data_IF_309020062284
#
_entry.id   IF_309020062284
#
_cell.length_a   1.000
_cell.length_b   1.000
_cell.length_c   1.000
_cell.angle_alpha   90.00
_cell.angle_beta   90.00
_cell.angle_gamma   90.00
#
_symmetry.space_group_name_H-M   'P 1'
#
loop_
_entity.id
_entity.type
_entity.pdbx_description
1 polymer ?
#
# COMPACT_ATOMS: atom_id res chain seq x y z
N UNK A 1 3.57 -14.93 -13.98
CA UNK A 1 3.81 -14.61 -12.74
C UNK A 1 2.76 -13.77 -12.01
N UNK A 2 2.12 -14.30 -11.00
CA UNK A 2 1.56 -12.99 -9.85
C UNK A 2 2.02 -12.34 -9.37
N UNK A 3 1.67 -11.25 -8.66
CA UNK A 3 2.65 -10.78 -7.49
C UNK A 3 2.72 -11.28 -6.08
N UNK A 4 2.45 -12.19 -5.64
CA UNK A 4 2.40 -13.09 -4.37
C UNK A 4 3.67 -14.15 -4.90
N UNK A 5 3.38 -14.80 -6.11
CA UNK A 5 4.00 -16.23 -6.98
C UNK A 5 5.63 -15.30 -6.92
N UNK A 6 5.65 -13.52 -8.02
CA UNK A 6 7.45 -13.29 -7.55
C UNK A 6 7.93 -12.72 -6.22
N UNK A 7 6.86 -12.41 -4.96
CA UNK A 7 7.12 -12.33 -3.79
C UNK A 7 7.57 -13.65 -3.26
N UNK A 8 7.14 -14.88 -3.10
CA UNK A 8 7.38 -16.13 -2.85
C UNK A 8 8.86 -16.40 -3.17
N UNK A 9 9.32 -16.20 -4.67
CA UNK A 9 10.53 -16.43 -5.16
C UNK A 9 11.56 -15.70 -4.99
N UNK A 10 11.19 -14.31 -4.25
CA UNK A 10 12.43 -13.47 -3.81
C UNK A 10 12.45 -13.42 -1.90
N UNK A 11 11.37 -13.90 -1.59
CA UNK A 11 11.63 -14.40 -0.55
C UNK A 11 12.52 -15.61 -0.05
N UNK A 12 12.38 -16.98 -0.83
CA UNK A 12 12.88 -17.57 -1.08
C UNK A 12 14.49 -17.53 -1.46
N UNK A 13 14.97 -16.37 -2.11
CA UNK A 13 16.09 -16.45 -2.73
C UNK A 13 17.30 -15.61 -1.91
N UNK A 14 16.74 -14.89 -0.40
CA UNK A 14 16.97 -14.34 0.63
C UNK A 14 17.79 -15.19 1.46
N UNK A 15 18.90 -14.73 1.93
CA UNK A 15 19.53 -15.37 3.22
C UNK A 15 19.19 -14.85 4.26
N UNK A 16 18.10 -15.08 5.45
CA UNK A 16 17.75 -14.56 6.73
C UNK A 16 18.84 -14.14 7.35
N UNK A 17 20.14 -14.72 7.52
CA UNK A 17 21.31 -13.81 8.13
C UNK A 17 21.99 -13.13 7.91
N UNK A 18 21.71 -12.80 6.47
CA UNK A 18 22.52 -11.51 5.57
C UNK A 18 21.78 -10.51 5.03
N UNK A 19 20.45 -10.67 5.47
CA UNK A 19 19.50 -9.70 4.30
C UNK A 19 18.05 -9.70 5.57
N UNK A 20 18.00 -9.38 6.65
CA UNK A 20 16.90 -9.51 7.67
C UNK A 20 15.59 -8.67 7.00
N UNK A 21 16.22 -7.17 7.34
CA UNK A 21 15.49 -6.17 7.00
C UNK A 21 14.70 -6.39 5.36
N UNK A 22 15.30 -7.11 4.37
CA UNK A 22 14.49 -7.20 3.52
C UNK A 22 14.03 -8.32 3.26
N UNK A 23 14.10 -9.70 3.81
CA UNK A 23 13.54 -10.81 4.21
C UNK A 23 11.53 -10.44 4.84
N UNK A 24 11.95 -9.53 6.02
CA UNK A 24 10.82 -8.94 6.53
C UNK A 24 10.14 -8.10 5.48
N UNK A 25 10.56 -6.89 5.01
CA UNK A 25 9.85 -6.23 3.57
C UNK A 25 9.31 -7.04 2.99
N UNK A 26 9.84 -8.33 2.34
CA UNK A 26 9.51 -8.63 1.02
C UNK A 26 7.88 -9.70 1.62
N UNK A 27 7.98 -10.51 3.23
CA UNK A 27 7.49 -10.84 3.68
C UNK A 27 5.79 -10.41 3.90
N UNK A 28 6.02 -9.14 4.70
CA UNK A 28 5.10 -7.93 5.09
C UNK A 28 4.92 -7.37 3.44
N UNK A 29 5.63 -7.56 2.27
CA UNK A 29 4.81 -7.55 1.39
C UNK A 29 3.75 -8.52 0.78
N UNK A 30 3.84 -9.60 0.86
CA UNK A 30 3.64 -11.16 0.64
C UNK A 30 2.35 -10.98 1.05
N UNK A 31 2.38 -11.04 2.33
CA UNK A 31 1.55 -10.92 3.24
C UNK A 31 0.28 -9.75 3.07
N UNK A 32 0.40 -8.49 2.44
CA UNK A 32 -0.74 -7.75 2.26
C UNK A 32 -1.36 -8.37 0.76
N UNK A 33 -0.26 -8.48 -0.38
CA UNK A 33 -0.46 -8.97 -1.70
C UNK A 33 -1.89 -10.42 -1.15
N UNK A 34 -1.63 -11.06 -0.31
CA UNK A 34 -1.96 -12.01 0.44
C UNK A 34 -3.67 -11.95 0.84
N UNK A 35 -3.54 -10.69 1.37
CA UNK A 35 -4.87 -10.01 2.12
C UNK A 35 -6.16 -9.43 0.84
N UNK A 36 -4.80 -8.78 0.00
CA UNK A 36 -5.48 -8.37 -1.00
C UNK A 36 -6.42 -9.16 -2.28
N UNK A 37 -5.90 -10.62 -2.21
CA UNK A 37 -6.54 -11.45 -2.53
C UNK A 37 -7.54 -12.50 -1.90
N UNK A 38 -7.63 -11.70 -0.33
CA UNK A 38 -8.93 -12.50 0.50
C UNK A 38 -8.00 -13.94 1.29
N UNK A 39 -6.76 -14.60 0.80
CA UNK A 39 -6.40 -14.92 1.71
C UNK A 39 -5.50 -15.20 2.73
N UNK A 40 -6.34 -14.80 3.70
CA UNK A 40 -6.32 -14.55 5.20
C UNK A 40 -5.52 -15.76 5.75
N UNK A 41 -5.31 -16.88 5.66
CA UNK A 41 -4.64 -17.92 6.58
C UNK A 41 -3.11 -17.45 6.04
N UNK A 42 -2.51 -17.37 4.55
CA UNK A 42 -1.42 -17.25 4.16
C UNK A 42 -0.80 -15.67 4.83
N UNK A 43 -1.62 -15.24 4.77
CA UNK A 43 -1.32 -13.90 4.61
C UNK A 43 -0.29 -13.55 6.35
N UNK A 44 -1.50 -14.47 7.70
CA UNK A 44 -1.07 -14.36 8.68
C UNK A 44 -0.12 -15.26 8.64
N UNK A 45 0.36 -16.30 8.07
CA UNK A 45 1.88 -17.34 8.15
C UNK A 45 2.73 -16.52 7.69
N UNK A 46 2.64 -15.77 6.84
CA UNK A 46 3.47 -14.48 6.13
C UNK A 46 3.75 -13.53 7.23
N UNK A 47 3.07 -13.36 7.71
CA UNK A 47 3.25 -11.66 9.09
C UNK A 47 3.88 -12.31 10.55
N UNK A 48 3.68 -13.93 10.51
CA UNK A 48 4.04 -13.96 11.99
C UNK A 48 5.36 -15.11 11.51
N UNK A 49 5.78 -15.74 10.26
CA UNK A 49 6.99 -15.61 10.14
C UNK A 49 8.44 -14.83 10.29
N UNK A 50 8.46 -13.52 10.29
CA UNK A 50 8.86 -12.60 10.69
C UNK A 50 9.14 -11.50 11.78
N UNK A 51 10.20 -11.48 12.23
CA UNK A 51 10.05 -10.41 13.84
C UNK A 51 9.28 -8.89 13.66
N UNK A 52 8.66 -8.28 14.31
CA UNK A 52 8.65 -7.13 14.02
C UNK A 52 10.04 -6.18 13.90
N UNK A 53 10.31 -5.92 12.62
CA UNK A 53 11.58 -4.58 12.71
C UNK A 53 11.77 -3.93 13.52
N UNK A 54 13.16 -3.30 13.79
CA UNK A 54 13.18 -2.46 14.52
C UNK A 54 13.65 -0.85 13.92
N UNK A 55 13.91 -0.99 12.47
CA UNK A 55 14.09 0.36 11.88
C UNK A 55 12.30 1.01 12.09
N UNK A 56 12.24 1.94 12.58
CA UNK A 56 10.65 2.66 12.72
C UNK A 56 10.09 2.69 11.82
N UNK A 57 10.20 2.88 10.32
CA UNK A 57 9.40 3.58 9.37
C UNK A 57 8.62 1.89 9.06
N UNK A 58 9.74 0.87 8.70
CA UNK A 58 9.31 -0.23 8.51
C UNK A 58 8.19 -0.93 9.66
N UNK A 59 8.51 -0.61 11.08
CA UNK A 59 8.20 -1.44 12.11
C UNK A 59 6.80 -0.43 12.23
N UNK A 60 6.08 0.70 11.43
CA UNK A 60 4.72 1.34 11.30
C UNK A 60 4.01 0.95 10.43
N UNK A 61 4.91 0.27 9.21
CA UNK A 61 4.08 -0.66 7.99
C UNK A 61 3.80 -1.78 8.49
N UNK A 62 4.62 -2.30 9.42
CA UNK A 62 4.61 -3.61 9.85
C UNK A 62 3.37 -3.87 10.88
N UNK A 63 3.30 -2.85 12.49
CA UNK A 63 1.89 -2.94 12.89
C UNK A 63 0.70 -2.15 12.07
N UNK A 64 1.20 -1.86 10.51
CA UNK A 64 -0.28 -1.55 9.93
C UNK A 64 -0.63 -2.65 9.15
N UNK A 65 0.23 -3.28 8.88
CA UNK A 65 -0.18 -4.69 7.97
C UNK A 65 -1.09 -5.76 8.78
N UNK A 66 -0.50 -5.57 10.46
CA UNK A 66 -1.25 -6.06 11.67
C UNK A 66 -2.54 -5.73 11.75
N UNK A 67 -2.86 -4.43 11.59
CA UNK A 67 -4.00 -3.99 11.82
C UNK A 67 -5.22 -4.79 10.62
N UNK A 68 -4.43 -4.91 9.22
CA UNK A 68 -5.40 -5.17 8.59
C UNK A 68 -5.63 -6.72 8.66
N UNK A 69 -4.64 -6.97 8.96
CA UNK A 69 -5.28 -9.07 9.18
C UNK A 69 -6.30 -8.95 10.14
N UNK A 70 -6.03 -7.94 11.47
CA UNK A 70 -7.01 -8.18 12.71
C UNK A 70 -8.25 -7.95 12.45
N UNK A 71 -8.25 -7.18 11.24
CA UNK A 71 -9.82 -6.67 10.20
C UNK A 71 -10.38 -8.29 9.34
N UNK A 72 -9.44 -8.56 8.60
CA UNK A 72 -9.78 -9.34 7.62
C UNK A 72 -10.27 -10.84 8.65
N UNK A 73 -9.49 -11.20 9.58
CA UNK A 73 -9.78 -12.15 10.78
C UNK A 73 -11.40 -11.78 12.19
N UNK A 74 -12.17 -10.57 10.64
CA UNK A 74 -13.28 -10.49 12.28
C UNK A 74 -12.91 -9.80 13.09
N UNK A 75 -11.83 -9.04 13.25
CA UNK A 75 -11.55 -8.58 15.02
C UNK A 75 -11.62 -7.02 14.36
N UNK A 76 -13.05 -6.32 13.74
CA UNK A 76 -12.60 -4.45 13.32
C UNK A 76 -12.70 -4.27 14.97
N UNK A 77 -13.45 -3.68 16.08
CA UNK A 77 -12.52 -3.43 16.58
C UNK A 77 -11.15 -3.40 17.46
N UNK A 78 -10.39 -4.36 17.42
CA UNK A 78 -9.07 -4.24 17.31
C UNK A 78 -8.11 -3.79 16.72
N UNK A 79 -8.85 -3.97 15.11
CA UNK A 79 -8.02 -3.35 13.79
C UNK A 79 -8.30 -1.83 13.99
N UNK A 80 -9.44 -1.35 14.75
CA UNK A 80 -9.75 -0.13 14.42
C UNK A 80 -8.72 0.68 15.84
N UNK A 81 -8.65 -0.25 16.51
CA UNK A 81 -7.35 0.44 17.80
C UNK A 81 -5.89 0.91 17.42
N UNK A 82 -5.75 -0.42 16.39
CA UNK A 82 -4.20 -0.56 15.98
C UNK A 82 -4.21 0.41 14.41
N UNK A 83 -4.70 0.56 13.62
CA UNK A 83 -5.17 1.83 12.63
C UNK A 83 -4.85 3.20 13.80
N UNK A 84 -5.56 3.58 14.77
CA UNK A 84 -5.48 4.59 15.50
C UNK A 84 -4.14 4.68 15.95
N UNK A 85 -3.57 4.23 16.36
CA UNK A 85 -1.92 3.45 16.79
C UNK A 85 -0.91 4.39 15.89
N UNK A 86 -1.56 3.12 14.77
CA UNK A 86 -0.38 3.44 13.32
C UNK A 86 -0.84 4.88 12.36
N UNK A 87 -1.61 5.59 12.93
CA UNK A 87 -1.87 7.00 12.03
C UNK A 87 -1.39 7.67 13.15
N UNK A 88 -0.77 7.88 14.52
CA UNK A 88 -0.36 9.01 15.21
C UNK A 88 1.02 8.68 14.88
N UNK A 89 1.64 7.92 14.21
CA UNK A 89 3.57 7.49 14.26
C UNK A 89 3.30 7.72 12.63
N UNK A 90 2.23 7.62 12.01
CA UNK A 90 2.59 8.45 10.38
C UNK A 90 2.69 10.16 10.35
N UNK A 91 1.91 9.85 11.47
CA UNK A 91 2.02 11.34 11.46
C UNK A 91 3.30 12.53 11.95
N UNK A 92 3.54 11.35 12.92
CA UNK A 92 4.95 11.90 13.18
C UNK A 92 6.15 11.32 12.80
N UNK A 93 5.84 10.73 11.18
CA UNK A 93 6.78 10.53 10.24
C UNK A 93 6.64 11.39 9.23
N UNK A 94 5.06 12.19 8.93
CA UNK A 94 5.47 13.17 7.72
C UNK A 94 5.28 12.68 6.49
N UNK A 95 4.84 11.33 6.26
CA UNK A 95 4.22 11.20 5.36
C UNK A 95 2.74 11.12 4.94
N UNK A 96 2.58 11.96 4.24
CA UNK A 96 0.89 12.28 3.84
C UNK A 96 -0.08 11.01 2.99
N UNK A 97 1.01 10.45 2.05
CA UNK A 97 0.57 9.59 1.34
C UNK A 97 0.01 8.20 2.35
N UNK A 98 0.94 8.23 2.93
CA UNK A 98 0.97 6.78 3.92
C UNK A 98 -0.44 7.19 5.29
N UNK A 99 -0.09 8.36 5.62
CA UNK A 99 -1.35 8.76 6.45
C UNK A 99 -2.64 8.75 6.02
N UNK A 100 -3.20 8.98 4.34
CA UNK A 100 -4.46 9.38 3.90
C UNK A 100 -4.89 7.50 3.55
N UNK A 101 -3.84 6.50 3.44
CA UNK A 101 -4.00 5.47 3.04
C UNK A 101 -4.35 4.72 4.06
N UNK A 102 -4.22 4.92 5.39
CA UNK A 102 -3.93 4.69 6.89
C UNK A 102 -5.92 5.19 7.15
N UNK A 103 -6.03 6.16 7.19
CA UNK A 103 -7.25 7.00 7.33
C UNK A 103 -8.40 6.00 6.18
N UNK A 104 -8.05 5.80 5.11
CA UNK A 104 -9.57 5.26 4.67
C UNK A 104 -9.60 3.73 4.78
N UNK A 105 -8.37 3.24 5.19
CA UNK A 105 -8.49 1.50 6.26
C UNK A 105 -9.27 1.74 7.45
N UNK A 106 -8.37 3.01 8.48
CA UNK A 106 -9.67 2.88 9.34
C UNK A 106 -10.99 3.48 9.28
N UNK A 107 -11.13 4.03 8.21
CA UNK A 107 -12.78 5.07 7.63
C UNK A 107 -13.74 3.16 7.36
N UNK A 108 -13.32 2.65 6.80
CA UNK A 108 -13.98 1.57 6.37
C UNK A 108 -14.04 0.42 7.67
N UNK A 109 -12.83 0.22 8.31
CA UNK A 109 -12.82 -0.79 9.50
C UNK A 109 -13.76 0.14 10.21
N UNK A 110 -14.30 1.98 10.67
CA UNK A 110 -15.23 1.89 11.35
C UNK A 110 -16.78 1.70 11.09
N UNK A 111 -16.93 1.90 9.25
CA UNK A 111 -17.77 1.42 9.29
C UNK A 111 -18.18 -0.20 9.41
N UNK A 112 -17.49 -0.66 9.75
CA UNK A 112 -17.89 -2.21 10.19
C UNK A 112 -18.52 -2.57 11.83
N UNK A 113 -17.78 -1.30 12.30
CA UNK A 113 -18.24 -1.55 13.73
C UNK A 113 -19.04 -0.24 13.69
N UNK A 114 -20.29 0.37 13.04
CA UNK A 114 -21.35 1.06 13.30
C UNK A 114 -21.14 2.25 13.82
N UNK A 115 -19.16 2.91 13.42
CA UNK A 115 -19.03 4.51 14.32
C UNK A 115 -19.26 5.43 13.05
N UNK A 116 -20.30 5.49 12.35
CA UNK A 116 -20.63 6.46 10.69
C UNK A 116 -19.62 7.90 11.01
N UNK A 117 -19.98 8.14 12.09
CA UNK A 117 -20.02 9.83 11.77
C UNK A 117 -18.51 9.83 12.45
N UNK A 118 -17.51 9.14 13.09
CA UNK A 118 -16.18 9.19 13.01
C UNK A 118 -15.67 8.60 11.22
N UNK A 119 -15.88 7.79 11.15
CA UNK A 119 -15.49 7.23 9.69
C UNK A 119 -15.70 8.26 8.80
N UNK A 120 -16.64 8.98 8.34
CA UNK A 120 -17.07 10.09 7.89
C UNK A 120 -15.99 11.07 7.75
N UNK A 121 -15.87 11.95 9.32
CA UNK A 121 -14.31 12.81 9.39
C UNK A 121 -12.98 12.15 9.26
N UNK A 122 -12.67 11.13 9.71
CA UNK A 122 -11.93 10.81 8.88
C UNK A 122 -11.95 10.04 7.35
N UNK A 123 -12.13 10.36 6.59
CA UNK A 123 -12.46 9.76 5.53
C UNK A 123 -12.36 11.06 4.80
N UNK A 124 -12.94 11.73 5.05
CA UNK A 124 -12.96 13.76 4.61
C UNK A 124 -11.63 14.05 4.91
N UNK A 125 -10.86 13.65 5.91
CA UNK A 125 -9.73 14.27 6.27
C UNK A 125 -8.57 13.66 4.94
N UNK A 126 -8.86 12.41 4.57
CA UNK A 126 -8.14 11.63 3.72
C UNK A 126 -7.77 12.18 2.31
N UNK A 127 -9.53 12.57 1.82
CA UNK A 127 -9.81 12.34 0.42
C UNK A 127 -9.03 13.58 -0.45
N UNK A 128 -8.73 14.71 0.25
CA UNK A 128 -8.12 15.83 -0.82
C UNK A 128 -6.52 15.38 -0.89
N UNK A 129 -5.69 14.80 0.19
CA UNK A 129 -4.48 13.92 -0.16
C UNK A 129 -4.49 12.88 -0.83
N UNK A 130 -5.65 12.30 -1.16
CA UNK A 130 -5.69 11.40 -2.31
C UNK A 130 -5.59 11.72 -3.24
N UNK A 131 -6.48 12.31 -3.95
CA UNK A 131 -6.90 13.30 -5.07
C UNK A 131 -5.30 13.87 -5.40
N UNK A 132 -5.23 14.49 -4.55
CA UNK A 132 -3.75 15.42 -5.09
C UNK A 132 -2.55 14.72 -5.41
N UNK A 133 -2.56 13.28 -4.56
CA UNK A 133 -1.43 12.54 -4.95
C UNK A 133 -2.00 11.81 -6.37
N UNK A 134 -3.25 11.78 -7.02
CA UNK A 134 -3.42 11.24 -7.97
C UNK A 134 -3.36 12.21 -8.99
N UNK A 135 -3.32 14.03 -8.91
CA UNK A 135 -3.57 14.53 -9.65
C UNK A 135 -1.80 14.61 -10.00
N UNK A 136 -0.75 14.75 -8.97
CA UNK A 136 0.24 14.68 -9.57
C UNK A 136 0.98 13.72 -10.15
N UNK A 137 0.27 12.48 -10.26
CA UNK A 137 1.14 11.15 -10.73
C UNK A 137 0.64 11.88 -12.07
N UNK A 138 -1.16 11.93 -12.41
CA UNK A 138 -1.35 12.11 -13.66
C UNK A 138 -0.28 13.28 -14.62
N UNK A 139 0.04 14.44 -13.84
CA UNK A 139 0.75 15.34 -14.42
C UNK A 139 1.82 14.80 -14.56
N UNK A 140 2.56 14.15 -13.97
CA UNK A 140 3.94 13.76 -14.04
C UNK A 140 3.64 12.61 -15.32
N UNK A 141 2.83 11.88 -15.50
CA UNK A 141 2.69 11.10 -16.94
C UNK A 141 2.26 11.72 -18.37
N UNK A 142 1.81 13.10 -18.33
CA UNK A 142 1.38 14.30 -18.99
C UNK A 142 2.68 14.61 -19.15
N UNK A 143 3.45 15.03 -18.51
CA UNK A 143 5.13 15.72 -18.86
C UNK A 143 5.89 14.64 -19.51
N UNK A 144 5.93 13.72 -18.85
CA UNK A 144 6.68 12.10 -19.52
C UNK A 144 6.16 12.46 -21.06
N UNK A 145 5.24 12.08 -21.20
CA UNK A 145 4.17 11.80 -22.69
C UNK A 145 4.98 13.08 -23.32
N UNK A 146 4.54 14.69 -22.91
CA UNK A 146 5.30 15.75 -23.92
C UNK A 146 6.85 15.45 -24.23
N UNK A 147 7.72 15.28 -23.18
CA UNK A 147 8.92 14.94 -22.96
C UNK A 147 9.17 13.99 -24.40
N UNK A 148 8.35 12.79 -23.81
CA UNK A 148 8.53 11.63 -25.36
C UNK A 148 8.39 12.11 -26.66
N UNK A 149 6.94 12.76 -26.97
CA UNK A 149 6.84 13.69 -27.86
C UNK A 149 7.90 14.00 -28.51
N UNK A 150 8.55 15.31 -27.79
CA UNK A 150 9.17 16.25 -28.30
C UNK A 150 10.61 15.70 -28.56
N UNK A 151 10.91 14.46 -28.04
CA UNK A 151 12.27 13.58 -28.16
C UNK A 151 11.73 12.52 -29.50
N UNK A 152 10.46 12.50 -29.75
CA UNK A 152 9.64 11.49 -30.55
C UNK A 152 10.18 11.84 -32.45
N UNK A 153 10.91 13.48 -32.49
CA UNK A 153 11.98 13.88 -33.50
C UNK A 153 13.01 12.61 -33.99
N UNK A 154 13.37 11.71 -32.89
CA UNK A 154 14.48 10.63 -32.63
C UNK A 154 14.16 9.59 -32.17
N UNK A 155 13.13 8.67 -31.18
CA UNK A 155 12.31 7.56 -31.10
C UNK A 155 11.79 6.74 -31.94
N UNK A 156 11.90 5.25 -31.88
CA UNK A 156 10.78 4.33 -32.53
C UNK A 156 9.39 4.65 -32.14
N UNK A 157 8.43 4.06 -32.78
CA UNK A 157 7.35 4.24 -31.93
C UNK A 157 6.20 3.41 -30.89
N UNK A 158 7.44 2.44 -30.48
CA UNK A 158 6.62 1.05 -29.62
C UNK A 158 6.39 1.50 -28.21
N UNK A 159 7.17 2.30 -27.25
CA UNK A 159 7.14 2.85 -26.17
C UNK A 159 5.85 3.84 -25.94
N UNK A 160 5.55 4.45 -27.22
CA UNK A 160 4.32 5.57 -27.28
C UNK A 160 3.00 4.51 -27.07
N UNK A 161 2.68 4.21 -27.98
CA UNK A 161 1.84 2.76 -28.00
C UNK A 161 1.36 2.28 -26.97
N UNK A 162 2.56 1.07 -26.20
CA UNK A 162 2.20 0.88 -24.78
C UNK A 162 1.73 1.88 -23.76
N UNK A 163 2.31 2.78 -23.89
CA UNK A 163 1.75 4.08 -23.26
C UNK A 163 0.28 4.81 -23.15
N UNK A 164 -0.06 4.87 -24.37
CA UNK A 164 -1.42 5.82 -25.39
C UNK A 164 -2.03 4.44 -24.54
N UNK A 165 -2.15 3.08 -24.64
CA UNK A 165 -3.05 2.16 -23.78
C UNK A 165 -3.30 2.16 -22.84
N UNK A 166 -2.31 2.50 -21.30
CA UNK A 166 -2.20 2.19 -20.14
C UNK A 166 -2.93 3.47 -19.91
N UNK A 167 -3.19 4.58 -20.42
CA UNK A 167 -3.56 5.74 -20.04
C UNK A 167 -5.01 5.58 -20.45
N UNK A 168 -5.75 5.24 -21.59
CA UNK A 168 -7.22 4.97 -22.09
C UNK A 168 -7.55 4.27 -21.32
N UNK A 169 -6.91 3.27 -20.15
CA UNK A 169 -7.20 2.56 -18.97
C UNK A 169 -7.52 2.92 -17.61
N UNK A 170 -6.97 4.13 -17.27
CA UNK A 170 -7.52 4.72 -16.13
C UNK A 170 -8.38 5.95 -16.66
N UNK A 171 -8.58 6.37 -17.64
CA UNK A 171 -9.73 6.95 -17.73
C UNK A 171 -11.39 6.91 -18.18
N UNK A 172 -11.46 5.55 -17.57
CA UNK A 172 -12.48 4.26 -18.02
C UNK A 172 -13.24 4.27 -16.80
#
# INVERSE_FOLDING_TARGET
SSVPEALELALDALDENREPNLRILVAKNLAAAYLDLGQVSRARSQYQAVPEPGEPILATHYRWLGARLLRAEGRPNWAATAFREVLKELEEQGSPIALAACRLELAATLVEIDCREEALCVAADALPQMLQTQRYALQSEVLLLQALTRSAENLSPGPLDQLASHLRKIGA
#
